data_IF_251537924722
#
_entry.id   IF_251537924722
#
_cell.length_a   1.000
_cell.length_b   1.000
_cell.length_c   1.000
_cell.angle_alpha   90.00
_cell.angle_beta   90.00
_cell.angle_gamma   90.00
#
_symmetry.space_group_name_H-M   'P 1'
#
loop_
_entity.id
_entity.type
_entity.pdbx_description
1 polymer ?
#
# COMPACT_ATOMS: atom_id res chain seq x y z
N UNK A 1 47.73 8.63 -41.54
CA UNK A 1 47.27 9.00 -40.72
C UNK A 1 47.71 8.00 -39.32
N UNK A 2 48.58 8.15 -38.33
CA UNK A 2 48.80 6.91 -37.63
C UNK A 2 48.32 6.60 -36.55
N UNK A 3 48.51 5.83 -35.76
CA UNK A 3 47.81 4.78 -35.02
C UNK A 3 47.72 5.37 -33.37
N UNK A 4 47.40 5.01 -32.62
CA UNK A 4 47.58 5.84 -30.99
C UNK A 4 46.63 5.75 -30.05
N UNK A 5 45.83 5.91 -29.22
CA UNK A 5 46.29 4.53 -28.03
C UNK A 5 44.60 4.85 -26.87
N UNK A 6 44.53 3.79 -26.52
CA UNK A 6 44.06 2.87 -25.43
C UNK A 6 43.60 4.02 -24.31
N UNK A 7 42.51 3.29 -23.96
CA UNK A 7 41.81 3.10 -22.59
C UNK A 7 42.25 4.34 -21.40
N UNK A 8 41.17 4.46 -20.90
CA UNK A 8 41.02 5.21 -19.41
C UNK A 8 40.49 4.30 -18.50
N UNK A 9 40.94 3.27 -17.54
CA UNK A 9 40.39 2.63 -16.71
C UNK A 9 40.00 3.56 -15.78
N UNK A 10 38.57 3.57 -15.26
CA UNK A 10 38.43 3.44 -13.96
C UNK A 10 38.60 2.52 -13.26
N UNK A 11 39.79 2.64 -12.44
CA UNK A 11 40.73 2.33 -11.21
C UNK A 11 40.07 3.54 -9.82
N UNK A 12 39.05 2.94 -9.33
CA UNK A 12 39.17 3.56 -7.77
C UNK A 12 38.25 2.32 -7.33
N UNK A 13 39.03 1.55 -5.88
CA UNK A 13 38.65 1.86 -4.96
C UNK A 13 38.22 0.48 -4.45
N UNK A 14 38.55 -0.45 -4.24
CA UNK A 14 38.06 -1.65 -3.73
C UNK A 14 38.06 -1.37 -2.08
N UNK A 15 36.84 -0.74 -1.75
CA UNK A 15 36.57 -0.49 -0.20
C UNK A 15 35.75 -1.51 0.46
N UNK A 16 36.98 -2.13 1.59
CA UNK A 16 36.82 -3.30 2.52
C UNK A 16 35.13 -4.08 2.60
N UNK A 17 35.57 -5.35 2.24
CA UNK A 17 34.60 -5.94 2.97
C UNK A 17 33.99 -6.18 4.36
N UNK A 18 33.26 -4.86 4.89
CA UNK A 18 32.28 -5.63 6.13
C UNK A 18 30.92 -5.90 5.56
N UNK A 19 30.85 -7.75 6.44
CA UNK A 19 29.49 -7.76 6.30
C UNK A 19 28.60 -6.82 6.62
N UNK A 20 27.49 -6.79 6.07
CA UNK A 20 26.26 -5.59 6.98
C UNK A 20 25.75 -6.46 7.51
N UNK A 21 25.63 -5.67 8.69
CA UNK A 21 24.95 -6.23 9.99
C UNK A 21 23.74 -7.19 9.66
N UNK A 22 23.90 -8.41 10.00
CA UNK A 22 22.59 -9.25 9.24
C UNK A 22 21.36 -8.69 10.39
N UNK A 23 21.06 -8.22 9.73
CA UNK A 23 19.61 -7.62 9.76
C UNK A 23 18.94 -9.23 10.33
N UNK A 24 19.09 -10.05 11.49
CA UNK A 24 17.50 -10.97 11.70
C UNK A 24 16.51 -10.27 11.14
N UNK A 25 16.28 -11.08 10.49
CA UNK A 25 14.58 -10.45 9.45
C UNK A 25 13.49 -10.99 10.68
N UNK A 26 13.16 -9.85 11.21
CA UNK A 26 12.35 -10.23 12.30
C UNK A 26 11.16 -9.47 11.81
N UNK A 27 10.70 -10.63 11.35
CA UNK A 27 9.42 -10.60 10.19
C UNK A 27 8.50 -9.86 11.29
N UNK A 28 8.30 -9.03 10.43
CA UNK A 28 7.06 -7.49 11.10
C UNK A 28 5.61 -8.05 10.90
N UNK A 29 5.39 -8.88 11.82
CA UNK A 29 3.69 -9.30 11.45
C UNK A 29 3.20 -8.41 11.11
N UNK A 30 2.46 -7.91 10.35
CA UNK A 30 1.53 -6.79 9.44
C UNK A 30 0.16 -6.75 10.91
N UNK A 31 0.27 -5.97 11.30
CA UNK A 31 -0.78 -5.94 12.24
C UNK A 31 -2.36 -5.68 11.69
N UNK A 32 -2.72 -6.59 11.27
CA UNK A 32 -4.57 -6.37 10.71
C UNK A 32 -5.28 -5.93 11.54
N UNK A 33 -6.03 -4.94 11.67
CA UNK A 33 -7.26 -4.67 12.39
C UNK A 33 -8.53 -5.22 11.38
N UNK A 34 -9.69 -6.04 12.75
CA UNK A 34 -10.56 -5.92 12.12
C UNK A 34 -11.48 -4.72 11.67
N UNK A 35 -11.98 -3.87 10.30
CA UNK A 35 -12.78 -3.17 10.83
C UNK A 35 -14.07 -3.32 11.85
N UNK A 36 -14.79 -2.10 12.36
CA UNK A 36 -16.16 -2.53 12.94
C UNK A 36 -17.06 -2.77 11.96
N UNK A 37 -18.15 -3.15 12.45
CA UNK A 37 -19.17 -3.87 11.99
C UNK A 37 -20.25 -2.23 11.71
N UNK A 38 -20.83 -2.15 10.42
CA UNK A 38 -21.01 -0.76 10.26
C UNK A 38 -22.52 -0.82 11.02
N UNK A 39 -22.60 -0.38 11.94
CA UNK A 39 -23.89 -0.51 12.69
C UNK A 39 -25.10 0.36 11.82
N UNK A 40 -25.20 1.42 11.05
CA UNK A 40 -25.50 1.87 10.04
C UNK A 40 -25.00 2.32 9.37
N UNK A 41 -24.65 1.71 7.77
CA UNK A 41 -24.20 2.17 6.77
C UNK A 41 -24.10 4.02 6.01
N UNK A 42 -25.32 4.62 6.70
CA UNK A 42 -25.34 6.08 6.66
C UNK A 42 -24.44 6.59 7.18
N UNK A 43 -23.95 6.18 8.43
CA UNK A 43 -23.07 6.97 8.75
C UNK A 43 -21.53 7.27 8.20
N UNK A 44 -21.40 6.76 7.00
CA UNK A 44 -20.24 6.59 6.53
C UNK A 44 -20.16 7.21 5.36
N UNK A 45 -21.64 8.08 4.91
CA UNK A 45 -21.83 8.90 3.48
C UNK A 45 -21.11 10.19 4.62
N UNK A 46 -21.17 11.07 5.21
CA UNK A 46 -20.50 12.17 5.17
C UNK A 46 -19.16 12.17 5.03
N UNK A 47 -18.00 10.81 5.67
CA UNK A 47 -16.94 10.74 5.49
C UNK A 47 -16.60 10.51 3.95
N UNK A 48 -17.60 9.79 3.53
CA UNK A 48 -17.78 9.68 1.92
C UNK A 48 -17.49 11.05 0.71
N UNK A 49 -18.49 12.02 1.57
CA UNK A 49 -18.65 12.86 0.84
C UNK A 49 -17.10 13.64 0.67
N UNK A 50 -16.95 13.86 2.20
CA UNK A 50 -15.43 14.65 2.45
C UNK A 50 -14.10 13.92 1.48
N UNK A 51 -14.23 12.86 1.12
CA UNK A 51 -13.18 12.34 0.08
C UNK A 51 -14.03 12.37 -1.23
N UNK A 52 -15.24 12.92 -1.62
CA UNK A 52 -14.94 12.96 -2.81
C UNK A 52 -15.16 11.61 -3.40
N UNK A 53 -15.96 10.65 -2.26
CA UNK A 53 -16.66 9.36 -3.09
C UNK A 53 -18.33 9.43 -3.88
N UNK A 54 -19.03 10.23 -2.61
CA UNK A 54 -19.99 10.63 -2.85
C UNK A 54 -20.47 12.13 -3.33
N UNK A 55 -20.98 12.41 -4.01
CA UNK A 55 -21.52 14.06 -4.57
C UNK A 55 -23.10 14.03 -4.49
N UNK A 56 -23.35 15.10 -4.22
CA UNK A 56 -24.94 15.75 -3.88
C UNK A 56 -25.86 15.21 -5.10
N UNK A 57 -25.32 15.76 -6.31
CA UNK A 57 -26.21 14.91 -7.19
C UNK A 57 -26.35 13.17 -7.26
N UNK A 58 -25.56 12.90 -6.57
CA UNK A 58 -26.19 10.85 -6.40
C UNK A 58 -27.21 11.14 -6.31
N UNK A 59 -27.77 9.56 -6.36
CA UNK A 59 -29.37 9.43 -5.86
C UNK A 59 -29.15 8.67 -4.87
N UNK A 60 -29.87 8.31 -4.19
CA UNK A 60 -30.21 7.25 -2.98
C UNK A 60 -29.92 6.14 -3.31
N UNK A 61 -29.82 5.59 -4.26
CA UNK A 61 -29.48 3.52 -4.58
C UNK A 61 -28.00 4.10 -4.83
N UNK A 62 -27.52 5.06 -5.55
CA UNK A 62 -26.40 5.00 -6.07
C UNK A 62 -25.65 5.44 -4.57
N UNK A 63 -25.72 6.67 -3.64
CA UNK A 63 -25.15 6.34 -2.85
C UNK A 63 -24.73 4.72 -2.11
N UNK A 64 -26.60 4.62 -1.72
CA UNK A 64 -26.50 3.33 -1.51
C UNK A 64 -24.81 2.25 -1.70
N UNK A 65 -25.37 1.99 -2.99
CA UNK A 65 -23.94 1.01 -4.14
C UNK A 65 -22.62 1.44 -3.64
N UNK A 66 -22.08 3.16 -3.53
CA UNK A 66 -20.68 3.20 -3.03
C UNK A 66 -20.57 3.03 -1.66
N UNK A 67 -21.26 3.40 -0.62
CA UNK A 67 -20.98 2.72 0.70
C UNK A 67 -21.17 1.23 0.21
N UNK A 68 -21.84 0.63 0.05
CA UNK A 68 -21.48 -0.42 0.62
C UNK A 68 -20.35 -1.10 -0.67
N UNK A 69 -19.64 -0.44 -1.66
CA UNK A 69 -18.20 -1.15 -2.18
C UNK A 69 -17.23 -0.60 -1.69
N UNK A 70 -17.47 0.62 -0.72
CA UNK A 70 -16.64 1.01 0.55
C UNK A 70 -16.69 -0.11 1.48
N UNK A 71 -17.80 -0.27 1.89
CA UNK A 71 -17.35 -1.16 3.31
C UNK A 71 -16.65 -2.84 2.59
N UNK A 72 -17.26 -3.63 1.13
CA UNK A 72 -16.63 -4.45 0.61
C UNK A 72 -15.05 -4.33 0.49
N UNK A 73 -14.60 -3.43 -0.02
CA UNK A 73 -13.14 -2.74 -0.35
C UNK A 73 -12.40 -2.68 0.97
N UNK A 74 -12.71 -2.82 2.09
CA UNK A 74 -12.06 -2.51 3.51
C UNK A 74 -11.83 -4.23 4.38
N UNK A 75 -13.37 -4.59 4.11
CA UNK A 75 -13.22 -6.01 4.25
C UNK A 75 -12.62 -7.30 3.89
N UNK A 76 -12.05 -6.87 2.36
CA UNK A 76 -11.24 -7.63 1.10
C UNK A 76 -10.30 -7.35 1.49
N UNK A 77 -10.03 -6.02 1.82
CA UNK A 77 -8.29 -5.22 2.49
C UNK A 77 -7.99 -6.09 3.91
N UNK A 78 -8.84 -6.67 4.81
CA UNK A 78 -8.68 -7.26 5.74
C UNK A 78 -8.58 -8.58 5.74
N UNK A 79 -8.89 -9.36 4.64
CA UNK A 79 -9.26 -10.81 4.45
C UNK A 79 -7.50 -10.75 3.88
N UNK A 80 -7.10 -10.29 2.93
CA UNK A 80 -5.85 -10.47 2.39
C UNK A 80 -4.67 -9.95 3.54
N UNK A 81 -5.08 -9.03 4.39
CA UNK A 81 -4.17 -8.71 5.36
C UNK A 81 -3.85 -10.20 6.39
N UNK A 82 -4.96 -11.00 6.34
CA UNK A 82 -5.10 -12.44 7.95
C UNK A 82 -4.99 -13.03 6.52
N UNK A 83 -5.18 -12.99 5.12
CA UNK A 83 -4.65 -14.45 4.55
C UNK A 83 -3.11 -14.24 4.66
N UNK A 84 -2.48 -13.60 4.09
CA UNK A 84 -0.94 -13.00 4.24
C UNK A 84 0.04 -13.23 5.62
N UNK A 85 -1.13 -13.78 6.53
CA UNK A 85 -0.32 -14.22 8.15
C UNK A 85 -0.12 -15.47 7.90
N UNK A 86 -0.85 -16.74 7.33
CA UNK A 86 -0.50 -17.90 7.11
C UNK A 86 0.59 -17.97 6.25
#
# INVERSE_FOLDING_TARGET
>A
MISFMTVMSCANQQSQMAPPPSLEDKKIQPVCSAPPPPQNIWKLEPVLKEKGLITEDMTRPEKEQVIRDYINKKNSAYIKCVKGKK
#
